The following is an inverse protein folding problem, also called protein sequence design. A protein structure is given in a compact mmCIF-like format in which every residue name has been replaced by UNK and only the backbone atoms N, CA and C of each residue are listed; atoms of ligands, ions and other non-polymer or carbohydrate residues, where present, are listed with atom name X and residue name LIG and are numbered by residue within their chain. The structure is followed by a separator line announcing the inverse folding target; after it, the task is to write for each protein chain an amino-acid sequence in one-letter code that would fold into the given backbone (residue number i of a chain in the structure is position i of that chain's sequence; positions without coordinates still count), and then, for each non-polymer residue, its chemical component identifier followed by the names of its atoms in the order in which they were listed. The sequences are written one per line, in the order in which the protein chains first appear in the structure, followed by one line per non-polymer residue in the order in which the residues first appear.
data_IF_319182666095
#
_entry.id   IF_319182666095
#
_cell.length_a   1.000
_cell.length_b   1.000
_cell.length_c   1.000
_cell.angle_alpha   90.00
_cell.angle_beta   90.00
_cell.angle_gamma   90.00
#
_symmetry.space_group_name_H-M   'P 1'
#
loop_
_entity.id
_entity.type
_entity.pdbx_description
1 polymer ?
#
# COMPACT_ATOMS: atom_id res chain seq x y z
N UNK A 1 1.28 24.09 -0.93
CA UNK A 1 1.15 23.18 0.56
C UNK A 1 2.63 21.77 -0.25
N UNK A 2 2.77 21.14 1.04
CA UNK A 2 4.27 20.70 1.13
C UNK A 2 3.67 19.26 0.09
N UNK A 3 4.35 18.33 -0.49
CA UNK A 3 4.06 16.87 -0.84
C UNK A 3 4.09 16.14 -0.17
N UNK A 4 3.52 15.52 0.31
CA UNK A 4 2.99 14.16 1.53
C UNK A 4 3.47 13.14 0.44
N UNK A 5 4.14 12.31 1.09
CA UNK A 5 4.96 10.60 0.85
C UNK A 5 3.82 10.28 1.42
N UNK A 6 3.42 9.10 0.49
CA UNK A 6 1.87 7.89 0.91
C UNK A 6 3.10 6.65 0.87
N UNK A 7 3.96 6.49 1.79
CA UNK A 7 4.36 4.81 2.02
C UNK A 7 3.29 3.49 2.50
N UNK A 8 3.39 2.36 1.89
CA UNK A 8 1.93 1.57 1.68
C UNK A 8 2.80 0.05 1.43
N UNK A 9 2.32 -0.69 2.06
CA UNK A 9 2.51 -2.28 1.31
C UNK A 9 1.65 -3.06 0.91
N UNK A 10 1.84 -2.96 0.02
CA UNK A 10 0.70 -4.22 -0.65
C UNK A 10 0.71 -5.29 0.04
N UNK A 11 -0.41 -6.02 0.93
CA UNK A 11 -0.56 -6.94 1.61
C UNK A 11 -0.70 -6.49 2.92
N UNK A 12 -1.27 -4.84 3.68
CA UNK A 12 -1.64 -4.27 4.68
C UNK A 12 -3.10 -3.80 3.45
N UNK A 13 -4.11 -4.79 4.66
CA UNK A 13 -5.79 -4.22 4.67
C UNK A 13 -6.16 -2.86 4.40
N UNK A 14 -5.55 -2.40 5.57
CA UNK A 14 -6.03 -1.22 5.66
C UNK A 14 -5.57 0.09 5.20
N UNK A 15 -4.23 -0.67 4.16
CA UNK A 15 -3.84 0.36 2.58
C UNK A 15 -4.78 0.40 1.94
N UNK A 16 -6.11 -0.55 1.80
CA UNK A 16 -6.69 -0.59 0.65
C UNK A 16 -7.99 1.14 0.72
N UNK A 17 -8.26 1.32 1.87
CA UNK A 17 -9.15 2.31 1.88
C UNK A 17 -8.20 3.74 1.55
N UNK A 18 -6.58 4.14 1.64
CA UNK A 18 -6.17 5.01 1.19
C UNK A 18 -5.68 4.79 -0.31
N UNK A 19 -5.35 4.32 -0.59
CA UNK A 19 -5.03 3.68 -2.37
C UNK A 19 -6.12 4.05 -2.54
N UNK A 20 -7.61 3.57 -3.05
CA UNK A 20 -8.57 4.02 -3.58
C UNK A 20 -9.14 5.16 -3.29
N UNK A 21 -8.90 6.09 -2.11
CA UNK A 21 -9.15 7.63 -1.69
C UNK A 21 -8.04 8.41 -2.25
N UNK A 22 -7.31 7.87 -2.57
CA UNK A 22 -6.11 8.89 -3.13
C UNK A 22 -5.93 10.06 -4.05
N UNK A 23 -6.48 9.52 -5.56
CA UNK A 23 -6.92 10.25 -6.49
C UNK A 23 -8.03 11.44 -6.18
N UNK A 24 -9.27 10.83 -5.54
CA UNK A 24 -10.05 12.14 -5.25
C UNK A 24 -9.48 13.21 -4.04
N UNK A 25 -8.72 12.67 -3.17
CA UNK A 25 -8.50 13.54 -2.43
C UNK A 25 -7.58 14.35 -2.47
N UNK A 26 -6.54 13.98 -3.70
CA UNK A 26 -5.50 14.63 -4.51
C UNK A 26 -6.40 15.97 -5.70
N UNK A 27 -7.59 15.56 -6.24
CA UNK A 27 -8.33 16.49 -7.32
C UNK A 27 -9.24 17.64 -5.88
N UNK A 28 -9.83 17.09 -5.02
CA UNK A 28 -10.66 17.68 -4.30
C UNK A 28 -9.86 18.71 -3.46
N UNK A 29 -8.59 18.29 -2.81
CA UNK A 29 -7.42 18.90 -2.10
C UNK A 29 -6.34 19.97 -2.73
N UNK A 30 -5.97 19.47 -3.88
CA UNK A 30 -4.91 19.83 -4.74
C UNK A 30 -3.51 19.36 -3.96
N UNK A 31 -3.87 18.29 -2.80
CA UNK A 31 -2.76 17.96 -2.91
C UNK A 31 -1.62 17.01 -3.52
N UNK A 32 0.24 16.83 -3.18
CA UNK A 32 0.07 16.20 -4.51
C UNK A 32 0.76 14.42 -3.25
N UNK A 33 1.18 12.95 -3.91
CA UNK A 33 1.57 12.25 -2.92
C UNK A 33 2.40 11.64 -4.02
N UNK A 34 3.71 11.42 -3.25
CA UNK A 34 5.00 10.46 -3.75
C UNK A 34 4.47 9.14 -3.27
N UNK A 35 4.25 8.24 -3.95
CA UNK A 35 4.05 6.83 -3.52
C UNK A 35 5.21 5.88 -3.06
N UNK A 36 5.39 6.03 -1.91
CA UNK A 36 6.56 5.01 -1.39
C UNK A 36 6.19 3.55 -1.13
N UNK A 37 6.86 2.38 -1.85
CA UNK A 37 6.41 0.85 -1.69
C UNK A 37 7.84 0.64 -0.36
N UNK A 38 6.91 -0.12 0.53
CA UNK A 38 7.97 -1.13 1.51
C UNK A 38 7.28 -2.22 1.86
N UNK A 39 8.58 -3.43 2.19
CA UNK A 39 8.28 -3.94 3.62
C UNK A 39 7.31 -3.77 4.60
N UNK A 40 6.61 -4.00 5.06
CA UNK A 40 5.62 -3.75 6.51
C UNK A 40 6.18 -4.88 7.02
N UNK A 41 6.20 -5.93 6.94
CA UNK A 41 6.96 -7.48 7.01
C UNK A 41 8.02 -7.48 7.42
N UNK A 42 8.94 -6.90 6.52
CA UNK A 42 10.05 -7.17 7.65
C UNK A 42 10.64 -6.16 9.04
N UNK A 43 9.82 -4.78 9.11
CA UNK A 43 9.82 -4.19 10.04
C UNK A 43 9.03 -4.47 11.34
N UNK A 44 7.73 -5.18 10.55
CA UNK A 44 7.23 -5.84 11.89
C UNK A 44 7.87 -7.25 12.24
N UNK A 45 8.72 -8.00 11.51
CA UNK A 45 9.52 -9.36 12.15
C UNK A 45 10.52 -8.61 13.23
N UNK A 46 11.25 -7.82 12.87
CA UNK A 46 11.91 -6.81 13.57
C UNK A 46 11.58 -6.10 15.17
N UNK A 47 10.34 -5.72 14.92
CA UNK A 47 9.44 -5.47 16.54
C UNK A 47 8.96 -6.41 16.91
N UNK A 48 9.27 -7.41 16.26
CA UNK A 48 8.60 -9.29 16.70
C UNK A 48 7.09 -9.25 17.08
N UNK A 49 6.82 -8.12 15.76
CA UNK A 49 5.03 -7.87 16.21
C UNK A 49 4.46 -8.89 14.74
N UNK A 50 3.71 -9.98 14.95
CA UNK A 50 2.86 -10.36 14.32
C UNK A 50 1.58 -10.02 14.68
N UNK A 51 0.87 -9.17 13.08
CA UNK A 51 -0.05 -8.79 13.28
C UNK A 51 -1.68 -9.22 13.38
N UNK A 52 -1.62 -10.56 12.97
CA UNK A 52 -2.70 -11.33 12.85
C UNK A 52 -2.83 -12.81 12.84
N UNK A 53 -2.05 -13.24 13.94
CA UNK A 53 -1.98 -14.60 14.62
C UNK A 53 -3.04 -15.70 15.02
N UNK A 54 -3.13 -17.17 14.62
CA UNK A 54 -4.36 -17.40 14.69
C UNK A 54 -5.10 -17.45 16.11
N UNK A 55 -4.22 -16.61 17.09
CA UNK A 55 -4.84 -16.58 18.46
C UNK A 55 -5.51 -15.58 18.58
N UNK A 56 -5.72 -14.68 18.04
CA UNK A 56 -5.82 -13.20 17.73
C UNK A 56 -7.00 -12.87 16.80
N UNK A 57 -7.95 -14.40 16.41
CA UNK A 57 -9.23 -14.39 15.64
C UNK A 57 -9.83 -13.05 16.11
N UNK A 58 -10.62 -12.80 16.84
CA UNK A 58 -11.18 -10.92 17.14
C UNK A 58 -11.05 -10.12 16.44
N UNK A 59 -9.54 -10.04 16.53
CA UNK A 59 -8.49 -8.69 15.57
C UNK A 59 -9.16 -8.99 14.56
N UNK A 60 -8.81 -10.26 13.58
CA UNK A 60 -9.37 -10.22 12.34
C UNK A 60 -10.80 -10.42 12.08
N UNK A 61 -11.55 -10.60 12.38
CA UNK A 61 -13.43 -10.06 12.23
C UNK A 61 -13.19 -8.61 12.12
N UNK A 62 -12.53 -8.39 13.55
CA UNK A 62 -13.00 -6.58 13.56
C UNK A 62 -12.47 -5.78 12.58
N UNK A 63 -10.80 -6.20 12.26
CA UNK A 63 -10.12 -5.87 10.67
C UNK A 63 -11.10 -5.50 9.63
N UNK A 64 -11.67 -6.94 9.03
CA UNK A 64 -12.74 -7.02 8.29
C UNK A 64 -14.10 -5.70 8.01
N UNK A 65 -14.44 -5.93 9.47
CA UNK A 65 -15.56 -5.46 9.75
C UNK A 65 -15.36 -4.09 9.44
N UNK A 66 -14.13 -3.83 10.13
CA UNK A 66 -13.81 -2.03 10.36
C UNK A 66 -13.51 -1.56 8.69
N UNK A 67 -12.87 -2.35 7.71
CA UNK A 67 -12.85 -2.18 6.43
C UNK A 67 -13.88 -1.84 5.58
N UNK A 68 -14.97 -2.92 5.48
CA UNK A 68 -16.23 -2.94 5.35
C UNK A 68 -16.90 -1.61 5.39
N UNK A 69 -16.90 -1.03 6.85
CA UNK A 69 -17.57 -0.02 7.20
C UNK A 69 -17.13 1.33 6.66
N UNK A 70 -15.38 1.61 7.00
CA UNK A 70 -15.04 2.82 6.30
C UNK A 70 -14.71 2.85 4.82
N UNK A 71 -15.10 1.76 3.92
CA UNK A 71 -15.64 1.52 2.61
C UNK A 71 -16.82 2.21 1.90
N UNK A 72 -17.47 1.30 2.97
CA UNK A 72 -18.91 2.26 2.37
C UNK A 72 -19.06 4.02 3.27
N UNK A 73 -18.28 3.96 3.96
CA UNK A 73 -19.05 4.96 4.59
C UNK A 73 -17.59 6.73 3.68
N UNK A 74 -16.89 6.44 2.92
CA UNK A 74 -16.03 6.98 1.70
C UNK A 74 -16.59 6.77 0.20
N UNK A 75 -18.09 5.85 0.37
CA UNK A 75 -18.79 5.51 -0.95
C UNK A 75 -17.91 4.31 -1.85
N UNK A 76 -17.14 3.43 -1.41
CA UNK A 76 -16.98 2.46 -2.12
C UNK A 76 -16.98 0.95 -1.29
N UNK A 77 -16.96 -0.22 -2.42
CA UNK A 77 -16.98 -1.18 -2.06
C UNK A 77 -15.46 -2.02 -1.48
N UNK A 78 -15.90 -2.76 -0.45
CA UNK A 78 -14.48 -3.45 -0.08
C UNK A 78 -15.47 -5.35 0.35
N UNK A 79 -15.41 -6.28 -0.58
CA UNK A 79 -15.28 -7.42 -0.65
C UNK A 79 -14.66 -8.16 0.15
N UNK A 80 -15.18 -8.35 1.40
CA UNK A 80 -14.13 -9.03 2.56
C UNK A 80 -14.91 -10.11 3.37
N UNK A 81 -14.29 -11.30 3.38
CA UNK A 81 -13.07 -11.65 3.82
C UNK A 81 -12.10 -11.74 1.83
N UNK A 82 -10.79 -10.53 2.15
CA UNK A 82 -10.61 -10.66 1.13
C UNK A 82 -9.30 -12.18 1.09
N UNK A 83 -8.54 -12.56 0.18
CA UNK A 83 -7.35 -13.33 0.24
C UNK A 83 -6.31 -12.82 0.99
N UNK A 84 -6.06 -13.49 1.78
CA UNK A 84 -4.89 -12.88 3.08
C UNK A 84 -4.88 -14.27 3.98
N UNK A 85 -3.67 -14.25 4.33
CA UNK A 85 -1.94 -13.44 3.94
C UNK A 85 -1.55 -13.90 2.73
N UNK A 86 -1.06 -12.58 1.75
CA UNK A 86 -0.52 -12.81 0.61
C UNK A 86 0.74 -13.59 0.42
N UNK A 87 0.34 -14.51 0.02
CA UNK A 87 1.26 -15.79 -0.82
C UNK A 87 2.92 -14.78 -1.52
N UNK A 88 2.57 -14.18 -2.43
CA UNK A 88 3.32 -13.27 -3.38
C UNK A 88 3.52 -11.86 -2.80
N UNK A 89 3.75 -11.77 -1.46
CA UNK A 89 3.69 -10.77 -0.61
C UNK A 89 4.79 -9.47 -1.21
N UNK A 90 6.10 -10.27 -1.36
CA UNK A 90 7.74 -10.12 -1.47
C UNK A 90 7.34 -9.21 -2.97
N UNK A 91 6.99 -10.48 -3.90
CA UNK A 91 6.82 -9.70 -5.64
C UNK A 91 5.95 -8.43 -5.66
N UNK A 92 4.61 -8.83 -4.75
CA UNK A 92 3.65 -7.35 -5.52
C UNK A 92 5.00 -6.51 -4.81
N UNK A 93 5.23 -6.40 -3.79
CA UNK A 93 5.76 -5.28 -3.62
C UNK A 93 7.42 -4.68 -4.39
N UNK A 94 8.12 -5.81 -4.49
CA UNK A 94 9.27 -5.74 -5.72
C UNK A 94 8.43 -4.96 -6.89
N UNK A 95 7.42 -5.52 -7.74
CA UNK A 95 6.63 -4.91 -8.37
C UNK A 95 6.15 -3.37 -8.39
N UNK A 96 6.03 -3.21 -7.49
CA UNK A 96 5.73 -1.46 -6.91
C UNK A 96 6.70 -1.37 -6.95
N UNK A 97 7.86 -1.59 -6.42
CA UNK A 97 9.30 -0.68 -6.47
C UNK A 97 9.86 -0.80 -7.20
N UNK A 98 9.99 -1.59 -8.68
CA UNK A 98 10.04 -1.27 -10.07
C UNK A 98 8.83 -0.47 -11.16
N UNK A 99 8.00 -0.34 -10.65
CA UNK A 99 6.78 0.61 -10.69
C UNK A 99 7.27 1.82 -10.33
N UNK A 100 7.81 2.48 -9.17
CA UNK A 100 8.06 3.27 -8.91
C UNK A 100 9.11 4.10 -9.54
N UNK A 101 10.04 3.12 -9.69
CA UNK A 101 11.40 3.97 -10.55
C UNK A 101 10.74 3.68 -12.37
N UNK A 102 10.02 3.20 -12.69
CA UNK A 102 9.71 3.71 -14.04
C UNK A 102 8.35 4.60 -14.19
N UNK A 103 8.15 4.52 -13.21
CA UNK A 103 6.57 5.41 -13.16
C UNK A 103 5.42 5.53 -13.66
N UNK A 104 4.87 4.22 -13.03
CA UNK A 104 3.84 3.50 -12.90
C UNK A 104 3.10 3.17 -11.71
N UNK A 105 3.92 3.41 -10.99
CA UNK A 105 3.40 2.73 -9.29
C UNK A 105 1.79 3.10 -9.05
N UNK A 106 1.57 4.29 -8.98
CA UNK A 106 0.27 4.32 -8.50
C UNK A 106 -0.93 3.71 -9.19
N UNK A 107 -1.07 3.83 -10.64
CA UNK A 107 -1.84 3.12 -11.40
C UNK A 107 -2.18 1.35 -11.20
N UNK A 108 -0.55 0.59 -10.98
CA UNK A 108 -0.31 -0.51 -10.71
C UNK A 108 -1.25 -0.77 -9.77
N UNK A 109 -0.74 0.13 -8.18
CA UNK A 109 -1.37 -0.53 -6.73
C UNK A 109 -2.71 -0.34 -6.94
N UNK A 110 -3.47 0.73 -7.77
CA UNK A 110 -4.88 1.30 -7.48
C UNK A 110 -5.22 0.06 -8.29
N UNK A 111 -4.70 -0.43 -9.36
CA UNK A 111 -5.26 -1.78 -10.67
C UNK A 111 -5.25 -2.85 -9.31
N UNK A 112 -4.37 -3.59 -8.83
CA UNK A 112 -4.15 -4.60 -7.70
C UNK A 112 -4.99 -4.28 -6.91
N UNK A 113 -5.12 -3.44 -6.06
CA UNK A 113 -5.81 -3.35 -4.71
C UNK A 113 -7.48 -3.55 -4.94
N UNK A 114 -7.70 -2.65 -6.07
CA UNK A 114 -9.01 -3.21 -6.99
C UNK A 114 -9.29 -4.89 -7.21
N UNK A 115 -8.21 -5.16 -7.93
CA UNK A 115 -8.33 -6.69 -7.93
C UNK A 115 -8.87 -7.02 -6.54
N UNK A 116 -8.08 -7.03 -5.67
CA UNK A 116 -7.98 -7.54 -4.75
C UNK A 116 -9.46 -7.64 -3.94
N UNK A 117 -9.52 -6.42 -3.26
CA UNK A 117 -11.08 -5.89 -2.95
C UNK A 117 -12.30 -5.74 -3.37
N UNK A 118 -12.01 -6.02 -4.36
CA UNK A 118 -13.38 -5.71 -5.54
C UNK A 118 -13.66 -6.92 -6.07
N UNK A 119 -12.62 -7.65 -6.52
CA UNK A 119 -12.88 -9.26 -7.99
C UNK A 119 -12.34 -10.10 -6.41
N UNK A 120 -11.64 -9.81 -5.64
CA UNK A 120 -11.43 -11.10 -4.42
C UNK A 120 -10.25 -11.94 -5.50
N UNK A 121 -9.76 -11.45 -5.66
CA UNK A 121 -8.41 -11.91 -6.37
C UNK A 121 -6.57 -11.27 -5.71
N UNK A 122 -6.19 -11.90 -5.24
CA UNK A 122 -5.30 -12.07 -4.13
C UNK A 122 -3.83 -11.55 -5.43
N UNK A 123 -3.17 -10.21 -4.30
CA UNK A 123 -2.60 -9.00 -4.96
C UNK A 123 -1.25 -10.62 -4.73
N UNK A 124 -0.55 -9.78 -5.99
CA UNK A 124 0.58 -10.49 -6.63
C UNK A 124 0.85 -12.05 -6.67
N UNK A 125 -0.33 -12.54 -6.90
CA UNK A 125 -0.51 -13.58 -7.38
C UNK A 125 -1.26 -13.80 -8.87
N UNK A 126 -1.78 -14.63 -9.84
CA UNK A 126 -2.23 -14.79 -10.89
C UNK A 126 -3.43 -14.93 -10.61
N UNK A 127 -4.76 -14.85 -10.90
CA UNK A 127 -4.49 -13.65 -12.24
C UNK A 127 -3.93 -12.02 -11.68
N UNK A 128 -4.50 -11.89 -10.69
CA UNK A 128 -4.06 -10.19 -10.13
C UNK A 128 -3.07 -9.49 -10.48
N UNK A 129 -2.18 -10.48 -11.13
CA UNK A 129 -1.02 -9.84 -10.78
C UNK A 129 -0.79 -9.17 -12.42
N UNK A 130 -1.08 -10.49 -13.67
CA UNK A 130 -1.06 -10.62 -15.18
C UNK A 130 -2.49 -9.28 -15.48
N UNK A 131 -3.30 -9.53 -14.70
CA UNK A 131 -4.42 -8.34 -14.90
C UNK A 131 -3.79 -7.09 -14.74
N UNK A 132 -3.56 -6.68 -13.49
CA UNK A 132 -3.07 -5.48 -13.29
C UNK A 132 -1.62 -4.73 -14.10
N UNK A 133 -1.02 -5.79 -14.44
CA UNK A 133 -0.21 -4.99 -15.23
C UNK A 133 -0.44 -5.10 -16.66
N UNK A 134 -1.35 -5.55 -17.26
CA UNK A 134 -1.83 -5.56 -18.83
C UNK A 134 -2.62 -3.87 -18.66
N UNK A 135 -2.75 -4.00 -17.37
CA UNK A 135 -4.16 -2.74 -17.43
C UNK A 135 -3.16 -1.26 -17.59
N UNK A 136 -2.22 -1.57 -17.00
CA UNK A 136 -1.27 -0.23 -16.75
C UNK A 136 -0.32 -0.45 -18.17
N UNK A 137 -1.03 -0.86 -18.89
CA UNK A 137 -0.06 -1.31 -19.84
C UNK A 137 1.70 -1.75 -20.21
N UNK A 138 1.66 -2.55 -19.33
CA UNK A 138 2.99 -3.64 -19.03
C UNK A 138 3.36 -4.53 -19.73
N UNK A 139 4.12 -5.43 -19.97
CA UNK A 139 4.48 -7.00 -20.35
C UNK A 139 4.84 -7.76 -18.96
N UNK A 140 3.93 -8.34 -18.29
CA UNK A 140 3.89 -9.46 -17.43
C UNK A 140 5.22 -9.75 -17.23
N UNK A 141 5.69 -10.76 -18.32
CA UNK A 141 6.64 -11.64 -18.43
C UNK A 141 7.86 -10.86 -17.95
N UNK A 142 8.47 -9.51 -18.49
CA UNK A 142 9.37 -8.54 -18.43
C UNK A 142 9.49 -8.20 -17.18
N UNK A 143 7.96 -7.50 -16.18
CA UNK A 143 7.96 -7.31 -15.46
C UNK A 143 8.15 -8.19 -13.84
N UNK A 144 8.16 -9.16 -13.93
CA UNK A 144 8.33 -10.02 -13.16
C UNK A 144 9.84 -10.84 -13.22
N UNK A 145 10.46 -10.84 -14.33
CA UNK A 145 11.78 -11.05 -14.68
C UNK A 145 12.63 -10.19 -13.76
N UNK A 146 12.23 -8.71 -14.46
CA UNK A 146 12.72 -7.29 -13.73
C UNK A 146 12.82 -7.56 -12.00
N UNK A 147 11.77 -7.47 -11.44
CA UNK A 147 11.22 -7.58 -10.22
C UNK A 147 12.35 -8.68 -8.96
N UNK A 148 12.47 -9.69 -10.05
CA UNK A 148 13.65 -10.66 -9.75
C UNK A 148 15.31 -9.88 -9.64
N UNK A 149 15.41 -9.06 -10.38
CA UNK A 149 16.47 -8.81 -10.49
C UNK A 149 17.30 -7.92 -8.96
N UNK A 150 18.58 -8.42 -8.95
CA UNK A 150 19.79 -8.05 -7.40
C UNK A 150 19.49 -6.51 -7.32
N UNK A 151 19.39 -5.42 -8.66
CA UNK A 151 18.94 -4.23 -8.05
C UNK A 151 17.53 -3.76 -7.49
N UNK A 152 16.67 -4.38 -7.90
CA UNK A 152 15.49 -4.07 -7.80
C UNK A 152 15.09 -4.92 -6.03
N UNK A 153 15.39 -5.68 -5.97
CA UNK A 153 15.60 -6.36 -4.64
C UNK A 153 16.99 -5.61 -3.58
N UNK A 154 17.38 -5.30 -4.24
CA UNK A 154 18.26 -4.14 -3.04
C UNK A 154 17.55 -2.96 -3.17
N UNK A 155 17.14 -2.11 -4.00
CA UNK A 155 15.86 -1.12 -4.16
C UNK A 155 14.60 -1.38 -3.16
N UNK A 156 14.30 -2.57 -2.67
CA UNK A 156 13.27 -2.98 -1.74
C UNK A 156 13.72 -3.01 -0.57
N UNK A 157 14.79 -3.47 -0.40
CA UNK A 157 15.47 -3.38 1.00
C UNK A 157 15.91 -1.73 1.67
N UNK A 158 16.47 -1.14 0.29
CA UNK A 158 16.70 -0.22 0.61
C UNK A 158 15.43 1.12 0.98
N UNK A 159 14.30 0.93 0.30
CA UNK A 159 13.19 1.36 0.66
C UNK A 159 12.40 0.77 1.84
N UNK A 160 12.69 -0.15 2.37
CA UNK A 160 12.31 -0.35 3.81
C UNK A 160 12.93 0.01 4.75
N UNK A 161 14.57 -0.09 4.51
CA UNK A 161 15.17 0.50 5.57
C UNK A 161 15.28 2.38 5.50
N UNK A 162 14.49 2.69 4.65
CA UNK A 162 14.59 4.52 4.79
C UNK A 162 12.92 4.43 5.58
N UNK A 163 12.13 3.74 4.90
CA UNK A 163 10.89 3.74 5.90
C UNK A 163 11.19 3.63 7.66
N UNK A 164 11.83 2.54 7.60
CA UNK A 164 12.21 2.59 9.51
C UNK A 164 12.92 3.28 9.95
N UNK A 165 13.87 4.01 9.34
CA UNK A 165 14.88 5.19 9.41
C UNK A 165 13.77 6.49 9.83
N UNK A 166 12.79 6.59 9.02
CA UNK A 166 11.79 8.04 8.90
C UNK A 166 10.77 7.50 10.08
N UNK A 167 10.68 6.80 10.90
CA UNK A 167 10.05 6.17 12.30
C UNK A 167 8.70 5.34 12.04
N UNK A 168 8.66 4.86 10.48
CA UNK A 168 7.94 4.08 9.84
C UNK A 168 7.36 3.07 10.30
N UNK A 169 6.11 2.41 11.17
CA UNK A 169 6.24 1.26 11.50
C UNK A 169 5.25 0.25 11.19
N UNK A 170 4.14 0.66 10.15
CA UNK A 170 2.77 0.31 10.00
C UNK A 170 2.76 0.41 8.46
N UNK A 171 1.72 0.18 8.18
CA UNK A 171 0.93 0.83 6.72
C UNK A 171 -0.68 0.72 6.43
N UNK A 172 -1.28 1.67 6.53
CA UNK A 172 -0.67 3.24 5.07
C UNK A 172 0.09 4.26 6.41
N UNK A 173 1.02 4.73 6.21
CA UNK A 173 1.20 5.69 6.67
C UNK A 173 1.37 7.39 5.76
N UNK A 174 1.78 8.30 6.26
CA UNK A 174 2.06 9.68 5.22
C UNK A 174 3.04 10.24 5.96
N UNK A 175 3.69 10.79 5.34
CA UNK A 175 5.21 11.64 6.07
C UNK A 175 4.94 12.94 5.57
N UNK A 176 4.94 13.97 6.25
CA UNK A 176 4.77 15.47 5.79
C UNK A 176 6.01 16.30 6.27
N UNK A 177 7.10 17.18 5.67
CA UNK A 177 7.89 17.43 6.65
C UNK A 177 8.58 16.80 7.79
N UNK A 178 8.51 15.58 7.94
CA UNK A 178 9.59 14.65 8.32
C UNK A 178 8.51 13.95 9.40
N UNK A 179 6.82 14.51 9.82
CA UNK A 179 5.90 14.04 10.74
C UNK A 179 5.56 12.64 9.95
N UNK A 180 5.37 12.00 10.58
CA UNK A 180 4.71 10.71 10.24
C UNK A 180 3.16 10.46 10.87
N UNK A 181 2.08 10.88 10.04
CA UNK A 181 1.15 9.75 10.40
C UNK A 181 0.17 8.77 9.60
N UNK A 182 0.06 7.86 11.28
CA UNK A 182 0.01 6.48 11.14
C UNK A 182 -1.56 5.95 10.92
N UNK A 183 -2.06 5.29 9.83
CA UNK A 183 -3.37 4.45 9.55
C UNK A 183 -3.53 5.68 8.34
N UNK A 184 -5.19 4.90 7.97
CA UNK A 184 -6.02 5.88 6.54
C UNK A 184 -6.88 6.79 7.16
N UNK A 185 -6.99 6.45 8.64
CA UNK A 185 -7.98 7.69 9.55
C UNK A 185 -6.72 9.18 9.33
N UNK A 186 -5.21 9.13 9.31
CA UNK A 186 -4.53 9.90 9.48
C UNK A 186 -4.33 10.76 8.75
N UNK A 187 -5.63 10.72 7.14
CA UNK A 187 -4.73 11.21 5.89
C UNK A 187 -5.22 12.73 5.99
N UNK A 188 -6.64 12.81 6.32
CA UNK A 188 -6.87 14.48 6.63
C UNK A 188 -5.85 15.03 7.56
N UNK A 189 -5.25 14.21 8.77
CA UNK A 189 -4.55 15.17 9.31
C UNK A 189 -3.07 16.02 8.75
N UNK A 190 -2.26 14.50 7.78
CA UNK A 190 -1.77 14.96 7.12
C UNK A 190 -1.61 15.60 5.96
N UNK A 191 -3.03 16.41 5.75
CA UNK A 191 -3.53 17.15 4.55
C UNK A 191 -3.40 18.37 5.41
N UNK A 192 -3.61 18.76 6.43
CA UNK A 192 -4.06 19.46 6.72
C UNK A 192 -2.94 20.15 7.32
N UNK A 193 -2.09 19.25 8.12
CA UNK A 193 -0.09 19.52 8.29
C UNK A 193 0.01 19.98 7.40
N UNK A 194 0.35 19.51 6.00
CA UNK A 194 0.82 19.73 4.29
C UNK A 194 0.15 21.15 3.77
N UNK A 195 -0.65 21.94 4.21
CA UNK A 195 -0.99 23.20 4.09
C UNK A 195 -0.62 24.47 5.06
N UNK A 196 -0.44 23.89 6.22
CA UNK A 196 -0.25 25.10 7.16
C UNK A 196 1.10 24.72 8.10
N UNK A 197 2.35 24.26 7.20
CA UNK A 197 3.48 23.18 7.85
C UNK A 197 4.33 24.90 8.58
N UNK A 198 4.33 25.17 10.40
CA UNK A 198 4.85 25.68 10.79
C UNK A 198 6.42 26.19 10.58
#
# INVERSE_FOLDING_TARGET
MKEIEFWFSIGSTYSYLSVTRLPQVARETGASFSWQPFSVRSIMREMDNVPFPPSKQAKVDYMWRDIERRAKGYGFTAKVPAPYPLQEFDLANRVAVLAMQEGWCEDYVQATYRRWFVDGLEAGSEPNLSQSLAEVGQDTARVVERADDLDIEAAYVEQTDHAQRAGIFGSPSFIVDGEVFWGDDRLEDAIVWAKNPD
#
